data_IF_846143760971
#
_entry.id   IF_846143760971
#
_cell.length_a   1.000
_cell.length_b   1.000
_cell.length_c   1.000
_cell.angle_alpha   90.00
_cell.angle_beta   90.00
_cell.angle_gamma   90.00
#
_symmetry.space_group_name_H-M   'P 1'
#
loop_
_entity.id
_entity.type
_entity.pdbx_description
1 polymer ?
#
# COMPACT_ATOMS: atom_id res chain seq x y z
N UNK A 1 -10.75 18.09 5.45
CA UNK A 1 -9.88 18.47 5.69
C UNK A 1 -9.09 19.35 4.74
N UNK A 2 -8.60 20.31 4.77
CA UNK A 2 -7.34 21.01 3.28
C UNK A 2 -6.03 20.01 3.33
N UNK A 3 -5.52 19.38 2.45
CA UNK A 3 -4.59 18.67 2.26
C UNK A 3 -3.44 19.76 1.67
N UNK A 4 -1.73 19.64 2.36
CA UNK A 4 -1.16 20.57 2.24
C UNK A 4 -0.25 20.56 1.20
N UNK A 5 -0.17 19.17 0.64
CA UNK A 5 0.48 18.79 -0.88
C UNK A 5 -0.29 17.74 -1.38
N UNK A 6 -1.19 17.24 -0.65
CA UNK A 6 -2.09 16.03 -1.42
C UNK A 6 -3.22 16.63 -2.62
N UNK A 7 -3.24 16.86 -3.64
CA UNK A 7 -4.56 17.08 -4.39
C UNK A 7 -5.28 16.07 -5.03
N UNK A 8 -7.03 16.28 -4.07
CA UNK A 8 -7.65 15.53 -4.62
C UNK A 8 -8.16 15.39 -5.66
N UNK A 9 -8.47 14.61 -6.53
CA UNK A 9 -8.95 14.48 -8.24
C UNK A 9 -10.37 14.73 -8.39
N UNK A 10 -10.39 15.16 -9.52
CA UNK A 10 -12.25 15.08 -10.00
C UNK A 10 -13.03 13.29 -9.39
N UNK A 11 -13.17 12.76 -8.75
CA UNK A 11 -14.22 11.57 -8.18
C UNK A 11 -14.80 11.44 -6.89
N UNK A 12 -15.18 10.15 -6.94
CA UNK A 12 -16.40 9.96 -5.76
C UNK A 12 -15.37 9.16 -4.66
N UNK A 13 -15.90 9.55 -3.63
CA UNK A 13 -15.56 8.80 -2.34
C UNK A 13 -15.46 6.62 -2.41
N UNK A 14 -14.74 5.82 -2.07
CA UNK A 14 -15.21 4.68 -1.74
C UNK A 14 -15.90 5.07 -0.42
N UNK A 15 -16.79 4.31 0.54
CA UNK A 15 -17.36 4.25 1.42
C UNK A 15 -17.42 3.01 1.87
N UNK A 16 -17.49 2.61 3.35
CA UNK A 16 -17.82 1.80 4.18
C UNK A 16 -19.02 1.96 5.50
N UNK A 17 -19.70 1.34 4.85
CA UNK A 17 -21.14 1.58 5.91
C UNK A 17 -21.44 0.22 6.05
N UNK A 18 -21.94 -0.38 7.50
CA UNK A 18 -22.42 -1.38 7.75
C UNK A 18 -21.62 -2.87 7.43
N UNK A 19 -20.86 -2.67 7.03
CA UNK A 19 -19.91 -3.63 7.21
C UNK A 19 -19.55 -3.58 5.02
N UNK A 20 -20.07 -3.25 4.31
CA UNK A 20 -19.94 -2.97 2.76
C UNK A 20 -19.19 -1.44 2.40
N UNK A 21 -18.97 -2.14 1.26
CA UNK A 21 -17.86 -1.31 0.60
C UNK A 21 -19.15 -0.58 -0.26
N UNK A 22 -19.10 0.79 -0.51
CA UNK A 22 -19.72 1.48 -2.15
C UNK A 22 -19.13 1.61 -2.46
N UNK A 23 -18.83 1.10 -3.72
CA UNK A 23 -18.02 1.94 -4.90
C UNK A 23 -18.67 2.91 -5.97
N UNK A 24 -18.33 3.47 -6.08
CA UNK A 24 -19.00 4.53 -7.09
C UNK A 24 -18.95 4.14 -8.60
N UNK A 25 -18.77 4.96 -10.00
CA UNK A 25 -18.09 4.26 -10.74
C UNK A 25 -16.65 5.01 -11.62
N UNK A 26 -16.71 6.15 -10.87
CA UNK A 26 -15.26 7.14 -10.82
C UNK A 26 -14.34 7.39 -9.60
N UNK A 27 -14.19 5.83 -8.67
CA UNK A 27 -13.91 6.15 -7.01
C UNK A 27 -12.54 6.16 -7.58
N UNK A 28 -12.48 7.45 -6.27
CA UNK A 28 -11.04 8.07 -5.55
C UNK A 28 -9.88 7.19 -5.20
N UNK A 29 -8.89 6.29 -5.68
CA UNK A 29 -8.41 5.74 -4.94
C UNK A 29 -7.26 6.03 -4.85
N UNK A 30 -6.38 5.94 -3.42
CA UNK A 30 -4.62 6.61 -3.33
C UNK A 30 -3.72 5.72 -3.60
N UNK A 31 -2.56 6.50 -4.08
CA UNK A 31 -1.49 5.96 -4.65
C UNK A 31 -0.34 6.64 -4.06
N UNK A 32 0.91 5.59 -3.64
CA UNK A 32 1.75 5.94 -3.30
C UNK A 32 3.22 5.21 -4.54
N UNK A 33 3.80 6.14 -5.41
CA UNK A 33 4.82 5.63 -6.07
C UNK A 33 6.06 5.29 -5.53
N UNK A 34 6.00 5.00 -3.99
CA UNK A 34 7.14 4.08 -3.31
C UNK A 34 8.72 4.59 -3.99
N UNK A 35 9.87 4.00 -3.08
CA UNK A 35 10.58 4.46 -3.01
C UNK A 35 11.71 3.49 -4.30
N UNK A 36 12.94 3.46 -4.78
CA UNK A 36 13.80 2.55 -5.85
C UNK A 36 12.92 2.28 -7.02
N UNK A 37 12.32 0.97 -7.39
CA UNK A 37 11.64 0.76 -8.52
C UNK A 37 10.06 1.07 -8.42
N UNK A 38 10.07 2.03 -7.32
CA UNK A 38 8.67 2.13 -7.25
C UNK A 38 8.04 2.98 -8.60
N UNK A 39 9.38 3.89 -8.97
CA UNK A 39 9.28 5.19 -9.87
C UNK A 39 8.97 4.33 -11.08
N UNK A 40 9.36 2.66 -11.36
CA UNK A 40 9.19 2.64 -12.89
C UNK A 40 8.13 1.48 -12.36
N UNK A 41 7.77 0.75 -11.44
CA UNK A 41 6.39 0.11 -11.14
C UNK A 41 5.44 0.40 -11.26
N UNK A 42 5.01 1.24 -10.39
CA UNK A 42 3.78 2.01 -10.41
C UNK A 42 3.23 2.83 -11.42
N UNK A 43 4.15 3.53 -12.41
CA UNK A 43 3.29 4.01 -13.49
C UNK A 43 3.03 3.25 -14.44
N UNK A 44 4.08 2.33 -14.70
CA UNK A 44 3.15 0.61 -15.11
C UNK A 44 2.07 0.24 -14.85
N UNK A 45 2.00 -0.29 -13.84
CA UNK A 45 0.71 -0.66 -13.15
C UNK A 45 -0.49 -0.01 -13.36
N UNK A 46 -0.57 1.39 -13.06
CA UNK A 46 -1.31 2.42 -13.42
C UNK A 46 -2.35 2.37 -14.90
N UNK A 47 -1.14 2.25 -15.21
CA UNK A 47 -1.31 2.18 -16.91
C UNK A 47 -1.93 1.07 -17.49
N UNK A 48 -1.83 -0.17 -16.89
CA UNK A 48 -2.43 -1.40 -17.26
C UNK A 48 -3.92 -1.62 -16.34
N UNK A 49 -3.90 -0.95 -15.45
CA UNK A 49 -5.50 -0.60 -14.31
C UNK A 49 -6.43 0.07 -15.89
N UNK A 50 -5.91 1.48 -15.45
CA UNK A 50 -6.25 2.04 -16.50
C UNK A 50 -6.74 1.45 -17.73
N UNK A 51 -5.99 0.83 -18.91
CA UNK A 51 -6.82 -0.05 -19.88
C UNK A 51 -7.35 -1.07 -19.58
N UNK A 52 -7.33 -1.54 -18.64
CA UNK A 52 -8.43 -3.10 -18.42
C UNK A 52 -9.68 -2.40 -17.97
N UNK A 53 -9.57 -1.36 -17.08
CA UNK A 53 -11.11 -0.54 -17.18
C UNK A 53 -11.81 0.05 -18.01
N UNK A 54 -10.77 0.57 -18.64
CA UNK A 54 -11.39 1.11 -20.27
C UNK A 54 -12.31 0.15 -21.10
N UNK A 55 -11.02 -1.11 -21.16
CA UNK A 55 -11.88 -1.68 -21.96
C UNK A 55 -12.85 -2.90 -21.33
N UNK A 56 -12.90 -3.02 -20.25
CA UNK A 56 -13.64 -3.77 -19.61
C UNK A 56 -15.76 -3.09 -19.49
N UNK A 57 -15.32 -1.83 -19.13
CA UNK A 57 -16.62 -1.17 -19.03
C UNK A 57 -16.63 0.03 -19.99
N UNK A 58 -16.02 0.27 -21.29
CA UNK A 58 -16.21 1.12 -22.24
C UNK A 58 -16.07 2.85 -21.75
N UNK A 59 -15.81 3.21 -21.12
CA UNK A 59 -15.54 4.22 -20.19
C UNK A 59 -16.54 4.32 -19.78
N UNK A 60 -17.47 4.04 -19.09
CA UNK A 60 -18.08 3.77 -17.82
C UNK A 60 -18.06 4.13 -16.35
N UNK A 61 -16.74 3.32 -16.46
CA UNK A 61 -16.22 3.17 -15.46
C UNK A 61 -14.73 4.07 -15.51
N UNK A 62 -14.05 4.86 -14.23
CA UNK A 62 -12.93 5.22 -14.50
C UNK A 62 -11.81 5.52 -13.36
N UNK A 63 -10.24 5.54 -13.33
CA UNK A 63 -10.06 5.48 -11.49
C UNK A 63 -9.41 6.87 -11.80
N UNK A 64 -10.40 7.64 -10.63
CA UNK A 64 -9.52 9.24 -10.10
C UNK A 64 -8.38 9.07 -9.04
N UNK A 65 -6.74 8.54 -9.68
CA UNK A 65 -5.69 8.15 -8.85
C UNK A 65 -5.79 9.71 -8.14
N UNK A 66 -5.52 9.35 -6.83
CA UNK A 66 -5.18 10.55 -5.98
C UNK A 66 -3.52 9.89 -5.21
N UNK A 67 -2.58 10.98 -5.66
CA UNK A 67 -1.24 10.50 -5.35
C UNK A 67 -0.83 11.42 -4.02
N UNK A 68 -0.88 10.00 -2.82
CA UNK A 68 -0.37 10.35 -1.35
C UNK A 68 1.42 9.93 -1.10
N UNK A 69 1.64 10.77 -0.47
CA UNK A 69 3.43 10.80 -0.23
C UNK A 69 4.09 9.87 1.11
N UNK A 70 4.58 9.29 0.35
CA UNK A 70 6.19 7.99 1.70
C UNK A 70 6.92 8.01 0.87
N UNK A 71 8.23 7.91 1.90
CA UNK A 71 8.72 7.51 1.50
C UNK A 71 9.72 8.52 1.16
N UNK A 72 11.25 8.54 0.34
CA UNK A 72 12.25 9.59 0.13
C UNK A 72 11.34 10.95 -0.88
N UNK A 73 10.10 10.22 -1.14
CA UNK A 73 9.28 11.37 -2.16
C UNK A 73 8.73 12.51 -0.61
N UNK A 74 8.12 11.92 0.03
CA UNK A 74 7.84 12.55 1.42
C UNK A 74 8.83 13.29 1.92
N UNK A 75 9.41 12.76 2.55
CA UNK A 75 11.12 13.50 2.58
C UNK A 75 11.20 14.51 1.91
N UNK A 76 11.66 14.50 0.72
CA UNK A 76 11.59 15.41 -0.27
C UNK A 76 10.88 16.63 -0.10
N UNK A 77 9.66 16.33 -0.11
CA UNK A 77 8.57 17.30 0.19
C UNK A 77 7.85 17.94 1.24
N UNK A 78 8.44 17.26 2.42
CA UNK A 78 8.34 17.74 3.50
C UNK A 78 9.39 17.63 5.04
N UNK A 79 10.28 18.71 4.14
CA UNK A 79 11.34 18.72 5.56
C UNK A 79 11.85 17.66 6.08
N UNK A 80 12.44 16.47 5.11
CA UNK A 80 12.39 15.01 5.73
C UNK A 80 11.70 14.31 6.49
N UNK A 81 9.93 14.80 6.70
CA UNK A 81 9.12 13.90 6.77
C UNK A 81 8.85 12.61 5.64
N UNK A 82 9.31 10.95 6.07
CA UNK A 82 9.06 10.21 5.50
C UNK A 82 7.94 10.05 5.50
N UNK A 83 6.57 9.97 6.46
CA UNK A 83 5.15 9.52 6.51
C UNK A 83 4.42 10.96 7.18
N UNK A 84 4.05 12.10 6.39
CA UNK A 84 3.69 12.81 6.79
C UNK A 84 2.17 12.69 7.18
N UNK A 85 1.45 13.18 8.41
CA UNK A 85 0.10 12.87 8.86
C UNK A 85 -0.62 12.98 8.18
N UNK A 86 -0.76 13.59 6.84
CA UNK A 86 -1.85 13.79 5.68
C UNK A 86 -2.08 12.71 5.02
N UNK A 87 -1.41 12.02 4.86
CA UNK A 87 -0.56 10.41 4.46
C UNK A 87 -1.66 9.64 4.75
N UNK A 88 -1.30 9.65 6.49
CA UNK A 88 -2.59 8.80 7.47
C UNK A 88 -4.00 8.85 6.98
N UNK A 89 -3.93 10.15 7.09
CA UNK A 89 -5.93 11.24 6.88
C UNK A 89 -6.38 10.59 5.27
N UNK A 90 -5.76 10.82 4.95
CA UNK A 90 -5.89 10.58 3.33
C UNK A 90 -6.13 8.71 3.36
N UNK A 91 -5.44 7.96 3.31
CA UNK A 91 -6.01 6.63 3.56
C UNK A 91 -6.71 6.33 4.36
N UNK A 92 -7.36 7.05 5.60
CA UNK A 92 -8.57 6.31 6.51
C UNK A 92 -9.99 7.58 5.40
N UNK A 93 -9.45 8.16 4.56
CA UNK A 93 -10.78 8.98 4.05
C UNK A 93 -11.27 8.38 2.99
N UNK A 94 -10.32 8.11 2.38
CA UNK A 94 -10.09 7.16 1.36
C UNK A 94 -10.34 5.52 0.60
N UNK A 95 -10.16 4.74 2.07
CA UNK A 95 -10.32 3.63 2.52
C UNK A 95 -9.44 2.22 1.29
N UNK A 96 -9.16 2.91 0.32
CA UNK A 96 -8.02 1.98 -0.46
C UNK A 96 -7.12 2.76 -1.06
N UNK A 97 -5.94 2.38 -0.84
CA UNK A 97 -4.41 2.85 -1.26
C UNK A 97 -3.99 1.66 -2.03
N UNK A 98 -3.03 2.04 -3.04
CA UNK A 98 -2.15 0.99 -3.72
C UNK A 98 -0.25 1.49 -3.11
N UNK A 99 0.55 0.84 -2.92
CA UNK A 99 1.90 1.38 -3.35
C UNK A 99 2.71 0.37 -3.69
N UNK A 100 3.72 1.41 -4.07
CA UNK A 100 5.30 0.99 -4.53
C UNK A 100 5.82 0.31 -3.41
N UNK A 101 7.08 -0.15 -3.06
CA UNK A 101 7.90 -0.56 -2.19
C UNK A 101 8.48 0.97 -1.80
N UNK A 102 8.48 0.80 0.05
CA UNK A 102 8.91 1.40 0.30
C UNK A 102 10.53 1.13 1.09
N UNK A 103 11.28 1.96 1.11
CA UNK A 103 13.35 1.59 1.71
C UNK A 103 13.38 1.81 3.34
N UNK A 104 12.92 0.43 4.17
CA UNK A 104 13.40 0.32 5.46
C UNK A 104 14.92 0.46 5.82
N UNK A 105 15.71 1.30 6.53
CA UNK A 105 16.67 1.22 7.06
C UNK A 105 16.72 0.14 7.87
N UNK A 106 18.03 -0.99 7.79
CA UNK A 106 18.60 -1.72 8.51
C UNK A 106 19.24 -1.32 9.56
N UNK A 107 19.32 -1.95 10.53
CA UNK A 107 20.03 -1.90 11.91
C UNK A 107 19.99 -0.66 12.50
N UNK A 108 18.93 0.82 12.08
CA UNK A 108 19.51 1.61 12.70
C UNK A 108 18.27 2.76 12.09
N UNK A 109 17.40 3.80 13.38
CA UNK A 109 16.70 4.34 12.61
C UNK A 109 15.22 4.30 12.80
N UNK A 110 14.14 4.98 11.47
CA UNK A 110 12.86 5.09 12.18
C UNK A 110 11.86 3.25 11.90
N UNK A 111 10.94 3.23 12.86
CA UNK A 111 10.41 1.78 12.76
C UNK A 111 9.76 2.01 11.32
N UNK A 112 10.18 0.84 10.94
CA UNK A 112 9.03 0.28 9.20
C UNK A 112 8.06 0.89 9.13
N UNK A 113 8.08 1.94 8.05
CA UNK A 113 6.92 2.78 6.92
C UNK A 113 5.70 1.72 7.19
N UNK A 114 6.16 0.31 6.53
CA UNK A 114 5.10 -0.48 6.03
C UNK A 114 4.52 -0.61 7.10
N UNK A 115 5.49 -1.48 8.64
CA UNK A 115 5.35 -1.80 9.80
C UNK A 115 4.14 -0.65 10.16
N UNK A 116 4.63 0.84 10.67
CA UNK A 116 3.90 2.04 10.66
C UNK A 116 2.36 2.18 10.20
N UNK A 117 2.68 1.67 8.59
CA UNK A 117 0.95 2.20 7.93
C UNK A 117 0.21 0.98 8.82
N UNK A 118 0.79 -0.52 8.84
CA UNK A 118 -0.53 -1.42 9.15
C UNK A 118 -0.71 -1.31 10.35
N UNK A 119 -0.45 -0.77 11.17
CA UNK A 119 -0.34 -0.73 12.77
C UNK A 119 -1.47 0.41 12.55
N UNK A 120 -0.66 1.62 12.37
CA UNK A 120 -1.83 2.94 12.28
C UNK A 120 -3.22 2.83 11.95
N UNK A 121 -3.53 2.17 10.55
CA UNK A 121 -4.73 1.82 9.88
C UNK A 121 -5.29 0.52 10.30
N UNK A 122 -5.02 -0.21 11.11
CA UNK A 122 -5.25 -1.41 11.68
C UNK A 122 -5.03 -2.73 10.70
N UNK A 123 -4.44 -2.93 9.84
CA UNK A 123 -4.43 -3.82 8.54
C UNK A 123 -3.88 -5.00 9.16
N UNK A 124 -4.80 -5.87 10.03
CA UNK A 124 -4.47 -6.52 10.45
C UNK A 124 -4.55 -7.97 9.49
N UNK A 125 -4.64 -7.84 8.76
CA UNK A 125 -4.96 -9.42 7.55
C UNK A 125 -3.88 -9.34 6.94
N UNK A 126 -2.12 -9.77 6.36
CA UNK A 126 -1.56 -9.44 5.47
C UNK A 126 -2.25 -10.75 3.90
N UNK A 127 -3.32 -10.34 3.36
CA UNK A 127 -3.59 -11.51 1.89
C UNK A 127 -2.95 -11.65 0.82
N UNK A 128 -2.29 -13.12 0.57
CA UNK A 128 -1.18 -12.99 -0.32
C UNK A 128 -1.62 -14.54 -1.36
N UNK A 129 -2.47 -13.83 -2.63
CA UNK A 129 -3.08 -14.62 -3.91
C UNK A 129 -1.79 -15.10 -4.27
N UNK A 130 -0.80 -16.37 -4.13
CA UNK A 130 -0.20 -17.61 -4.75
C UNK A 130 -0.57 -18.37 -5.90
N UNK A 131 -0.12 -17.88 -7.41
CA UNK A 131 -0.87 -18.54 -8.34
C UNK A 131 0.24 -18.41 -9.47
N UNK A 132 0.32 -19.42 -10.29
CA UNK A 132 1.41 -19.60 -11.41
C UNK A 132 0.72 -18.92 -12.64
N UNK A 133 1.55 -18.43 -12.82
CA UNK A 133 1.26 -17.48 -14.77
C UNK A 133 2.07 -18.16 -15.37
N UNK A 134 0.76 -19.29 -16.84
CA UNK A 134 1.96 -20.18 -17.84
C UNK A 134 2.87 -19.12 -18.28
N UNK A 135 3.80 -19.91 -18.72
CA UNK A 135 5.18 -19.08 -18.94
C UNK A 135 5.98 -18.95 -17.86
N UNK A 136 5.92 -18.51 -16.62
CA UNK A 136 6.85 -18.56 -15.93
C UNK A 136 7.68 -19.55 -15.78
N UNK A 137 9.33 -19.16 -15.84
CA UNK A 137 9.85 -20.18 -15.03
C UNK A 137 10.00 -20.33 -13.87
N UNK A 138 9.89 -21.79 -13.71
CA UNK A 138 9.84 -22.57 -12.15
C UNK A 138 10.58 -23.50 -12.23
N UNK A 139 11.44 -23.56 -10.58
CA UNK A 139 11.87 -24.54 -10.40
C UNK A 139 11.45 -25.65 -10.06
N UNK A 140 10.12 -25.97 -9.88
CA UNK A 140 9.23 -26.80 -9.45
C UNK A 140 8.80 -27.87 -11.02
N UNK A 141 8.46 -29.28 -10.22
CA UNK A 141 7.64 -29.84 -11.89
C UNK A 141 6.56 -29.54 -12.61
N UNK A 142 5.95 -29.33 -11.57
CA UNK A 142 4.45 -28.66 -11.81
C UNK A 142 4.24 -27.42 -10.98
N UNK A 143 4.36 -26.25 -11.50
CA UNK A 143 4.26 -24.85 -11.14
C UNK A 143 2.67 -24.68 -11.25
N UNK A 144 2.03 -24.97 -12.28
CA UNK A 144 0.59 -24.69 -12.37
C UNK A 144 -0.50 -25.32 -11.30
N UNK A 145 -0.01 -26.07 -10.75
CA UNK A 145 -0.81 -27.14 -9.26
C UNK A 145 -0.78 -25.66 -8.28
N UNK A 146 0.19 -24.97 -8.34
CA UNK A 146 -0.13 -23.53 -7.80
C UNK A 146 -1.59 -22.44 -7.78
N UNK A 147 -2.27 -22.98 -6.79
CA UNK A 147 -3.21 -21.54 -6.44
C UNK A 147 -3.74 -21.76 -4.76
N UNK A 148 -3.35 -20.74 -4.27
CA UNK A 148 -3.54 -20.57 -3.20
C UNK A 148 -4.02 -19.28 -2.43
N UNK A 149 -4.65 -19.28 -1.84
CA UNK A 149 -4.66 -17.63 -0.84
C UNK A 149 -4.08 -18.15 0.76
N UNK A 150 -2.93 -17.14 0.71
CA UNK A 150 -2.58 -17.30 2.44
C UNK A 150 -2.78 -16.11 3.07
N UNK A 151 -3.61 -16.18 4.16
CA UNK A 151 -3.99 -15.36 5.36
C UNK A 151 -3.08 -15.55 6.21
N UNK A 152 -2.54 -14.08 6.69
CA UNK A 152 -1.05 -13.93 7.24
C UNK A 152 -1.61 -12.88 8.56
N UNK A 153 -1.10 -13.24 9.44
CA UNK A 153 -1.83 -11.88 10.72
C UNK A 153 -0.37 -11.26 10.70
N UNK A 154 -0.61 -9.68 10.89
CA UNK A 154 0.20 -8.95 10.39
C UNK A 154 0.14 -7.73 11.48
N UNK A 155 -0.49 -7.71 12.76
CA UNK A 155 -0.49 -7.02 13.78
C UNK A 155 0.66 -7.77 14.74
N UNK A 156 0.68 -8.68 15.19
CA UNK A 156 1.50 -9.51 16.07
C UNK A 156 3.08 -9.93 15.83
N UNK A 157 3.01 -10.80 16.50
CA UNK A 157 4.48 -12.13 16.47
C UNK A 157 5.64 -11.40 16.50
N UNK A 158 6.39 -11.52 17.08
CA UNK A 158 8.00 -10.63 16.69
C UNK A 158 8.39 -9.82 16.01
N UNK A 159 7.08 -9.27 14.69
CA UNK A 159 7.02 -8.64 14.10
C UNK A 159 6.30 -6.95 14.55
N UNK A 160 6.21 -7.81 15.84
CA UNK A 160 4.98 -6.43 16.75
C UNK A 160 6.80 -5.02 17.41
N UNK A 161 7.68 -5.84 17.42
CA UNK A 161 9.30 -5.35 17.48
C UNK A 161 9.20 -4.81 18.93
N UNK A 162 8.67 -5.65 20.01
CA UNK A 162 9.27 -5.68 21.09
C UNK A 162 10.01 -6.31 21.42
N UNK A 163 11.48 -5.72 21.36
CA UNK A 163 12.85 -6.20 21.92
C UNK A 163 13.61 -5.19 22.69
N UNK A 164 14.62 -6.23 23.23
CA UNK A 164 15.79 -5.11 23.78
C UNK A 164 16.81 -5.89 23.30
N UNK A 165 18.08 -5.06 23.58
CA UNK A 165 19.67 -5.06 23.38
C UNK A 165 19.87 -6.22 24.17
N UNK A 166 20.47 -7.18 24.09
CA UNK A 166 21.30 -8.05 24.82
C UNK A 166 22.24 -7.28 26.17
N UNK A 167 22.08 -7.26 27.02
CA UNK A 167 23.00 -6.38 28.28
C UNK A 167 22.30 -5.38 28.62
N UNK A 168 21.10 -4.95 27.86
CA UNK A 168 20.07 -3.77 28.44
C UNK A 168 19.39 -3.75 29.61
N UNK A 169 19.08 -2.56 30.50
CA UNK A 169 18.21 -2.51 31.99
C UNK A 169 17.18 -3.16 31.75
N UNK A 170 16.00 -3.18 30.45
CA UNK A 170 15.15 -4.13 30.33
C UNK A 170 14.75 -5.60 29.58
N UNK A 171 16.31 -5.76 29.69
CA UNK A 171 16.30 -6.94 29.23
C UNK A 171 16.74 -7.96 31.02
N UNK A 172 16.70 -7.58 31.63
CA UNK A 172 16.91 -8.38 33.12
C UNK A 172 15.55 -8.18 33.98
#
# INVERSE_FOLDING_TARGET
MAYSKIQVPDGEKITFVDGKLNVPDNPIVAFIEGDGIGVDITPASLNVWNAAVEKAYGGKRKIAWMEIYSGEKAASLYDGDYMPQETFDAMREYVVGIKGPLTTPIGGGFRSLNVTLRQVLDLYACVRPVRYIPGTPSPMRAPERMDIILYRENTEDVYSGIEWTAESEGAN
#
